data_IF_095993928560
#
_entry.id   IF_095993928560
#
_cell.length_a   1.000
_cell.length_b   1.000
_cell.length_c   1.000
_cell.angle_alpha   90.00
_cell.angle_beta   90.00
_cell.angle_gamma   90.00
#
_symmetry.space_group_name_H-M   'P 1'
#
loop_
_entity.id
_entity.type
_entity.pdbx_description
1 polymer ?
#
# COMPACT_ATOMS: atom_id res chain seq x y z
N UNK A 1 1.50 27.77 -10.28
CA UNK A 1 2.31 28.54 -9.48
C UNK A 1 2.18 28.26 -7.87
N UNK A 2 3.40 28.26 -7.59
CA UNK A 2 3.87 27.47 -6.15
C UNK A 2 3.24 28.65 -5.10
N UNK A 3 3.39 29.71 -5.03
CA UNK A 3 2.68 31.32 -4.06
C UNK A 3 1.30 30.48 -3.83
N UNK A 4 0.56 30.66 -4.93
CA UNK A 4 -0.75 30.44 -4.94
C UNK A 4 -1.66 28.72 -4.44
N UNK A 5 -0.28 27.64 -4.37
CA UNK A 5 -0.42 26.61 -4.49
C UNK A 5 -0.28 26.51 -3.04
N UNK A 6 0.79 26.76 -2.37
CA UNK A 6 0.85 27.12 -0.64
C UNK A 6 -0.08 28.14 0.11
N UNK A 7 -1.27 28.74 -0.60
CA UNK A 7 -1.94 30.06 -0.38
C UNK A 7 -3.29 29.04 -0.55
N UNK A 8 -3.25 28.05 -1.20
CA UNK A 8 -4.32 27.27 -1.38
C UNK A 8 -4.38 26.16 0.02
N UNK A 9 -3.36 25.26 0.24
CA UNK A 9 -2.92 24.42 1.49
C UNK A 9 -3.24 25.48 3.13
N UNK A 10 -2.98 26.48 3.18
CA UNK A 10 -2.64 27.16 4.46
C UNK A 10 -4.50 27.47 4.66
N UNK A 11 -5.28 27.69 3.44
CA UNK A 11 -6.77 28.07 3.35
C UNK A 11 -7.58 26.68 3.58
N UNK A 12 -7.11 25.92 3.44
CA UNK A 12 -7.67 24.59 3.37
C UNK A 12 -7.56 23.59 5.09
N UNK A 13 -5.95 24.23 5.31
CA UNK A 13 -5.71 23.87 6.67
C UNK A 13 -6.73 24.47 7.59
N UNK A 14 -6.76 25.82 7.39
CA UNK A 14 -7.49 27.12 8.35
C UNK A 14 -9.26 26.66 8.35
N UNK A 15 -9.94 25.79 7.04
CA UNK A 15 -11.27 25.60 6.72
C UNK A 15 -11.06 24.17 8.00
N UNK A 16 -10.44 23.41 7.59
CA UNK A 16 -10.52 22.23 8.82
C UNK A 16 -10.11 22.49 10.53
N UNK A 17 -9.47 23.33 10.59
CA UNK A 17 -9.20 23.89 11.87
C UNK A 17 -10.69 24.18 12.75
N UNK A 18 -11.21 25.03 11.57
CA UNK A 18 -12.62 26.17 11.37
C UNK A 18 -13.43 24.82 11.60
N UNK A 19 -13.89 23.90 11.06
CA UNK A 19 -14.79 22.71 11.33
C UNK A 19 -14.71 21.94 12.37
N UNK A 20 -13.63 21.73 12.79
CA UNK A 20 -13.01 20.74 14.16
C UNK A 20 -13.45 22.02 15.55
N UNK A 21 -13.02 22.88 15.33
CA UNK A 21 -13.20 24.17 16.75
C UNK A 21 -15.02 24.16 16.65
N UNK A 22 -15.77 24.16 15.45
CA UNK A 22 -17.40 24.40 16.03
C UNK A 22 -17.54 22.49 16.87
N UNK A 23 -16.89 21.55 17.06
CA UNK A 23 -17.47 20.37 17.16
C UNK A 23 -16.56 20.56 18.43
N UNK A 24 -15.39 20.67 18.81
CA UNK A 24 -14.65 20.79 20.00
C UNK A 24 -14.33 22.01 20.63
N UNK A 25 -14.93 22.98 20.86
CA UNK A 25 -14.61 24.38 21.44
C UNK A 25 -13.24 24.45 22.28
N UNK A 26 -12.17 25.34 21.47
CA UNK A 26 -10.89 25.39 22.14
C UNK A 26 -9.80 24.56 21.14
N UNK A 27 -10.16 23.73 20.86
CA UNK A 27 -8.70 22.66 19.91
C UNK A 27 -8.29 23.35 18.76
N UNK A 28 -8.76 24.49 18.57
CA UNK A 28 -7.74 25.40 17.47
C UNK A 28 -6.51 26.25 18.52
N UNK A 29 -6.77 26.57 19.96
CA UNK A 29 -5.74 27.02 20.39
C UNK A 29 -4.62 26.05 20.91
N UNK A 30 -5.15 25.02 21.12
CA UNK A 30 -4.58 23.50 21.30
C UNK A 30 -3.73 22.79 19.98
N UNK A 31 -3.55 23.51 18.69
CA UNK A 31 -2.57 23.25 17.57
C UNK A 31 -1.41 23.61 17.68
N UNK A 32 -0.46 22.68 17.94
CA UNK A 32 0.94 23.41 18.03
C UNK A 32 1.54 23.10 16.63
N UNK A 33 0.95 21.93 16.14
CA UNK A 33 1.69 21.95 14.48
C UNK A 33 0.68 21.64 12.99
N UNK A 34 0.70 22.18 12.23
CA UNK A 34 0.06 21.89 10.95
C UNK A 34 0.44 21.51 9.73
N UNK A 35 0.29 20.38 9.17
CA UNK A 35 1.14 19.79 7.81
C UNK A 35 -0.19 19.77 7.11
N UNK A 36 -0.10 19.72 5.78
CA UNK A 36 -1.14 19.44 4.96
C UNK A 36 -0.41 18.49 3.87
N UNK A 37 -0.74 17.60 3.66
CA UNK A 37 -0.52 16.62 2.51
C UNK A 37 -1.34 16.35 1.60
N UNK A 38 -0.90 16.98 0.22
CA UNK A 38 -1.77 16.74 -1.00
C UNK A 38 -1.91 15.45 -2.17
N UNK A 39 -2.44 15.69 -3.08
CA UNK A 39 -1.63 14.95 -4.45
C UNK A 39 -0.02 14.91 -4.52
N UNK A 40 0.07 16.79 -4.90
CA UNK A 40 1.37 16.96 -5.72
C UNK A 40 2.07 16.49 -4.35
N UNK A 41 1.64 16.67 -2.99
CA UNK A 41 2.93 16.19 -2.09
C UNK A 41 2.99 14.62 -2.07
N UNK A 42 2.06 14.25 -2.57
CA UNK A 42 2.14 12.50 -2.53
C UNK A 42 3.32 12.08 -4.06
N UNK A 43 2.96 12.79 -4.72
CA UNK A 43 3.56 12.50 -6.22
C UNK A 43 5.09 13.19 -6.30
N UNK A 44 5.56 14.02 -5.53
CA UNK A 44 6.68 14.91 -4.87
C UNK A 44 7.64 13.80 -3.91
N UNK A 45 6.90 12.97 -2.95
CA UNK A 45 7.77 12.19 -2.10
C UNK A 45 7.20 10.36 -3.20
N UNK A 46 6.48 10.58 -3.53
CA UNK A 46 6.66 8.77 -4.08
C UNK A 46 7.02 8.51 -5.60
N UNK A 47 6.91 9.66 -6.63
CA UNK A 47 6.61 9.70 -7.75
C UNK A 47 5.42 8.54 -8.32
N UNK A 48 4.30 8.65 -7.72
CA UNK A 48 3.49 8.50 -7.67
C UNK A 48 2.42 8.75 -9.04
N UNK A 49 2.38 8.71 -10.31
CA UNK A 49 1.62 10.05 -11.00
C UNK A 49 0.29 10.13 -10.21
N UNK A 50 -0.03 11.55 -10.60
CA UNK A 50 -1.26 12.26 -9.88
C UNK A 50 -1.36 12.18 -8.02
N UNK A 51 -0.67 11.70 -7.53
CA UNK A 51 -0.53 11.34 -6.15
C UNK A 51 -1.12 10.35 -5.78
N UNK A 52 -1.12 9.11 -6.68
CA UNK A 52 -1.55 8.10 -6.33
C UNK A 52 -1.43 7.48 -4.67
N UNK A 53 -1.74 7.16 -4.17
CA UNK A 53 -1.87 6.53 -2.83
C UNK A 53 -2.05 5.39 -2.49
N UNK A 54 -2.90 4.71 -2.90
CA UNK A 54 -3.87 3.18 -3.19
C UNK A 54 -3.95 2.33 -4.55
N UNK A 55 -2.61 2.96 -5.40
CA UNK A 55 -2.41 2.35 -6.91
C UNK A 55 -3.64 2.43 -7.84
N UNK A 56 -4.71 1.25 -8.34
CA UNK A 56 -5.29 1.38 -9.57
C UNK A 56 -6.69 1.92 -8.69
N UNK A 57 -7.31 2.63 -9.37
CA UNK A 57 -8.95 3.14 -8.44
C UNK A 57 -9.66 1.78 -8.92
N UNK A 58 -10.13 0.89 -7.77
CA UNK A 58 -11.33 -0.51 -8.34
C UNK A 58 -12.41 0.06 -9.25
N UNK A 59 -13.04 1.41 -9.58
CA UNK A 59 -14.18 1.66 -10.42
C UNK A 59 -13.98 1.39 -11.41
N UNK A 60 -12.90 1.39 -11.84
CA UNK A 60 -12.52 1.17 -13.68
C UNK A 60 -12.16 -0.11 -13.56
N UNK A 61 -11.70 -1.01 -12.64
CA UNK A 61 -11.38 -2.28 -13.23
C UNK A 61 -11.93 -3.37 -12.29
N UNK A 62 -12.83 -2.81 -11.92
CA UNK A 62 -13.48 -4.31 -10.89
C UNK A 62 -12.85 -4.17 -9.52
N UNK A 63 -12.82 -5.76 -9.12
CA UNK A 63 -11.82 -6.28 -8.64
C UNK A 63 -10.50 -6.72 -8.73
N UNK A 64 -10.45 -6.88 -10.62
CA UNK A 64 -9.12 -6.70 -11.39
C UNK A 64 -8.09 -6.40 -11.19
N UNK A 65 -7.23 -6.69 -10.41
CA UNK A 65 -6.18 -6.01 -10.78
C UNK A 65 -5.16 -5.51 -11.77
N UNK A 66 -4.98 -4.61 -12.67
CA UNK A 66 -4.54 -4.99 -13.61
C UNK A 66 -3.10 -5.37 -13.96
N UNK A 67 -2.24 -5.30 -13.06
CA UNK A 67 -0.60 -5.66 -12.47
C UNK A 67 -0.58 -6.95 -11.79
N UNK A 68 -0.91 -8.52 -12.48
CA UNK A 68 -0.35 -9.58 -12.01
C UNK A 68 1.29 -9.38 -11.37
N UNK A 69 0.69 -10.59 -10.39
CA UNK A 69 2.66 -10.54 -9.29
C UNK A 69 3.49 -11.36 -10.05
N UNK A 70 3.19 -11.67 -11.28
CA UNK A 70 4.17 -12.63 -12.48
C UNK A 70 4.30 -11.57 -14.58
N UNK A 71 5.47 -11.36 -14.54
CA UNK A 71 5.27 -11.17 -15.87
C UNK A 71 4.67 -11.97 -17.06
N UNK A 72 4.73 -11.81 -18.26
CA UNK A 72 4.42 -12.67 -19.43
C UNK A 72 4.72 -14.18 -18.65
N UNK A 73 3.80 -15.07 -19.48
CA UNK A 73 4.44 -16.56 -19.27
C UNK A 73 5.63 -16.93 -19.33
N UNK A 74 6.26 -17.42 -18.78
CA UNK A 74 7.63 -17.93 -18.86
C UNK A 74 9.14 -16.98 -18.39
N UNK A 75 8.45 -15.75 -18.17
CA UNK A 75 9.05 -14.44 -17.78
C UNK A 75 9.68 -15.06 -15.90
N UNK A 76 10.77 -14.44 -15.93
CA UNK A 76 11.78 -14.20 -14.80
C UNK A 76 11.24 -12.95 -13.71
N UNK A 77 10.49 -12.33 -14.38
CA UNK A 77 9.84 -10.59 -14.03
C UNK A 77 8.64 -10.97 -13.04
N UNK A 78 9.04 -10.05 -11.88
CA UNK A 78 7.62 -10.13 -10.81
C UNK A 78 7.93 -8.83 -10.31
N UNK A 79 6.30 -8.59 -9.77
CA UNK A 79 6.20 -7.53 -9.17
C UNK A 79 5.20 -7.78 -7.82
N UNK A 80 5.81 -6.66 -7.07
CA UNK A 80 5.68 -6.47 -5.18
C UNK A 80 4.69 -4.74 -5.46
N UNK A 81 3.91 -4.60 -4.25
CA UNK A 81 3.96 -3.49 -3.88
C UNK A 81 2.62 -3.11 -4.10
N UNK A 82 2.04 -1.88 -3.82
CA UNK A 82 0.51 -1.05 -3.65
C UNK A 82 -0.31 -1.44 -5.25
N UNK A 83 0.75 -1.31 -6.48
CA UNK A 83 0.02 -1.56 -7.34
C UNK A 83 -0.01 -2.83 -7.76
N UNK A 84 0.18 -4.03 -7.58
CA UNK A 84 0.19 -5.45 -7.25
C UNK A 84 -1.11 -5.42 -6.26
N UNK A 85 -1.56 -6.91 -6.76
CA UNK A 85 -2.67 -7.67 -6.37
C UNK A 85 -2.02 -7.92 -4.70
N UNK A 86 -2.96 -8.02 -4.09
CA UNK A 86 -3.96 -7.20 -3.14
C UNK A 86 -4.39 -5.84 -3.10
N UNK A 87 -2.89 -5.17 -3.59
CA UNK A 87 -3.44 -3.52 -3.93
C UNK A 87 -4.00 -2.86 -2.58
N UNK A 88 -3.45 -1.39 -2.45
CA UNK A 88 -3.64 -0.58 -1.67
C UNK A 88 -3.02 -0.73 -0.15
N UNK A 89 -2.86 0.49 0.38
CA UNK A 89 -2.21 0.63 2.04
C UNK A 89 -0.82 -0.40 2.22
N UNK A 90 -0.33 -0.55 3.03
CA UNK A 90 1.29 -0.29 3.79
C UNK A 90 1.05 -2.50 4.25
N UNK A 91 0.07 -2.94 4.33
CA UNK A 91 -0.20 -4.11 4.81
C UNK A 91 -0.48 -4.97 3.66
N UNK A 92 -1.05 -4.49 2.69
CA UNK A 92 -1.29 -4.83 1.46
C UNK A 92 0.31 -5.31 0.52
N UNK A 93 1.13 -4.19 0.35
CA UNK A 93 1.76 -3.58 0.25
C UNK A 93 3.13 -4.75 0.10
N UNK A 94 3.14 -5.18 1.85
CA UNK A 94 4.32 -5.68 2.07
C UNK A 94 3.43 -7.39 2.17
N UNK A 95 2.02 -7.79 1.60
CA UNK A 95 1.81 -8.97 1.82
C UNK A 95 1.59 -9.58 0.02
N UNK A 96 1.97 -8.29 -0.68
CA UNK A 96 2.15 -8.34 -2.03
C UNK A 96 3.46 -8.89 -2.31
N UNK A 97 4.76 -8.30 -1.40
CA UNK A 97 5.79 -9.06 -1.28
C UNK A 97 5.92 -10.82 -1.07
N UNK A 98 5.31 -10.83 0.12
CA UNK A 98 5.29 -12.53 0.85
C UNK A 98 4.69 -13.19 -0.75
N UNK A 99 3.83 -12.86 -1.09
CA UNK A 99 3.11 -13.39 -2.08
C UNK A 99 3.90 -13.63 -3.25
N UNK A 100 4.93 -12.88 -3.79
CA UNK A 100 5.70 -12.78 -5.06
C UNK A 100 7.11 -13.59 -4.32
N UNK A 101 7.38 -13.98 -3.25
CA UNK A 101 8.30 -14.84 -2.69
C UNK A 101 8.06 -16.53 -3.04
N UNK A 102 6.53 -15.95 -2.46
CA UNK A 102 6.39 -17.69 -2.53
C UNK A 102 5.65 -18.25 -3.85
N UNK A 103 6.09 -17.28 -4.71
CA UNK A 103 5.62 -17.70 -6.59
C UNK A 103 7.69 -18.23 -6.90
N UNK A 104 8.27 -17.34 -5.84
CA UNK A 104 9.82 -17.33 -6.72
C UNK A 104 9.99 -18.52 -5.92
N UNK A 105 9.96 -19.39 -4.67
CA UNK A 105 9.97 -20.66 -4.11
C UNK A 105 9.42 -21.67 -4.74
N UNK A 106 7.91 -21.68 -5.78
CA UNK A 106 7.24 -22.36 -6.09
C UNK A 106 7.96 -22.80 -7.49
N UNK A 107 8.34 -21.69 -8.15
CA UNK A 107 8.75 -21.68 -9.78
C UNK A 107 10.41 -22.52 -9.44
N UNK A 108 11.32 -22.15 -8.30
CA UNK A 108 12.27 -22.57 -7.79
C UNK A 108 12.26 -24.23 -7.24
N UNK A 109 10.98 -24.86 -7.29
CA UNK A 109 10.76 -26.02 -6.05
C UNK A 109 11.63 -26.06 -5.03
N UNK A 110 11.25 -25.06 -4.18
CA UNK A 110 11.80 -24.82 -2.97
C UNK A 110 10.64 -24.36 -1.95
N UNK A 111 10.84 -24.97 -0.66
CA UNK A 111 9.66 -24.47 0.30
C UNK A 111 9.88 -23.16 0.46
N UNK A 112 8.43 -22.29 0.70
CA UNK A 112 8.68 -21.10 1.28
C UNK A 112 9.21 -21.18 2.90
N UNK A 113 9.84 -20.93 3.59
CA UNK A 113 9.97 -20.36 4.97
C UNK A 113 9.66 -19.00 5.53
N UNK A 114 8.86 -18.56 6.27
CA UNK A 114 8.70 -17.71 7.00
C UNK A 114 9.61 -17.35 8.07
N UNK A 115 10.12 -16.64 8.26
CA UNK A 115 11.20 -16.50 9.07
C UNK A 115 9.76 -15.54 10.13
N UNK A 116 9.42 -16.57 11.21
CA UNK A 116 8.72 -16.01 12.05
C UNK A 116 9.83 -15.06 12.75
N UNK A 117 9.69 -14.05 12.70
CA UNK A 117 10.52 -12.68 13.82
C UNK A 117 10.26 -13.86 14.99
N UNK A 118 11.62 -13.86 15.91
CA UNK A 118 11.59 -14.69 17.28
C UNK A 118 10.32 -13.98 18.16
N UNK A 119 9.15 -14.86 17.99
CA UNK A 119 8.30 -15.10 18.73
C UNK A 119 8.87 -15.53 20.26
N UNK A 120 9.52 -14.79 21.31
CA UNK A 120 9.46 -15.27 22.64
C UNK A 120 8.57 -16.20 23.43
N UNK A 121 8.61 -17.32 23.06
CA UNK A 121 7.95 -18.82 23.16
C UNK A 121 8.02 -19.36 22.32
N UNK A 122 8.81 -20.83 21.40
CA UNK A 122 8.48 -20.93 20.62
C UNK A 122 6.77 -21.66 19.81
N UNK A 123 6.64 -21.17 18.78
CA UNK A 123 5.87 -21.85 17.84
C UNK A 123 6.40 -21.87 16.15
N UNK A 124 6.39 -23.14 16.06
CA UNK A 124 6.82 -24.06 14.88
C UNK A 124 6.68 -22.54 13.80
N UNK A 125 7.79 -22.64 12.59
CA UNK A 125 7.89 -22.18 11.73
C UNK A 125 6.45 -22.57 10.64
N UNK A 126 5.61 -21.21 9.88
CA UNK A 126 4.46 -21.73 8.97
C UNK A 126 5.08 -22.38 7.85
N UNK A 127 5.38 -23.41 7.27
CA UNK A 127 6.14 -24.24 6.33
C UNK A 127 4.55 -23.94 4.84
N UNK A 128 4.93 -23.50 4.24
CA UNK A 128 4.37 -23.38 2.96
C UNK A 128 4.99 -24.29 1.79
N UNK A 129 3.24 -25.35 1.45
CA UNK A 129 4.23 -26.34 0.68
C UNK A 129 3.31 -25.96 -0.60
N UNK A 130 4.17 -25.76 -1.89
CA UNK A 130 3.66 -25.39 -3.04
C UNK A 130 2.26 -25.84 -3.66
N UNK A 131 1.80 -26.65 -2.81
CA UNK A 131 0.33 -27.15 -3.36
C UNK A 131 -1.00 -26.05 -2.94
N UNK A 132 -0.27 -25.39 -1.74
CA UNK A 132 -1.48 -24.42 -1.42
C UNK A 132 -1.22 -23.13 -2.32
N UNK A 133 -0.30 -22.92 -3.27
CA UNK A 133 -0.11 -21.47 -3.94
C UNK A 133 -1.11 -22.05 -5.23
N UNK A 134 -1.24 -23.27 -5.43
CA UNK A 134 -2.30 -23.89 -6.98
C UNK A 134 -3.53 -24.18 -6.66
N UNK A 135 -4.07 -23.81 -5.37
CA UNK A 135 -6.00 -23.81 -4.83
C UNK A 135 -6.63 -22.00 -4.91
N UNK A 136 -6.09 -21.10 -4.92
CA UNK A 136 -6.18 -20.01 -4.71
C UNK A 136 -6.07 -19.02 -6.07
N UNK A 137 -5.94 -19.93 -7.12
CA UNK A 137 -5.87 -19.07 -8.64
C UNK A 137 -7.28 -19.62 -9.25
N UNK A 138 -8.23 -19.98 -8.71
CA UNK A 138 -9.56 -20.56 -9.46
C UNK A 138 -10.52 -20.25 -8.67
N UNK A 139 -10.57 -19.10 -8.09
CA UNK A 139 -11.70 -18.16 -7.41
C UNK A 139 -12.01 -17.29 -7.59
#
# INVERSE_FOLDING_TARGET
DRPAYLAAKQSFAGEVIGLLERIWPGLAACVEVVDVATPLTTERYTSNAVGSVHGVRPDRVGFAFPVPYRGARGSRLFFAGHWVCPGGGIHRAAQSGRYVVQQICAVAGRPFVASTARARGGREANVFTGEDAGRRVTA
#
